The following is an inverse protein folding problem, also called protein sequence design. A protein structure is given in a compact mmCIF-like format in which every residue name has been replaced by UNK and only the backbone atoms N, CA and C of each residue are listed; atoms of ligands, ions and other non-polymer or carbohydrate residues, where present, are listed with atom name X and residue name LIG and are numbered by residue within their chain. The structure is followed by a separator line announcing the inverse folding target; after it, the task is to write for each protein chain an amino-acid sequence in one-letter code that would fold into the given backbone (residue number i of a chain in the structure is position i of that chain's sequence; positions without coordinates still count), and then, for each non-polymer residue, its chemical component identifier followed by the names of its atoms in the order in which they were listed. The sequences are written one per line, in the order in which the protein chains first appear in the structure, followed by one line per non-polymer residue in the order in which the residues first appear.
data_IF_613395098510
#
_entry.id   IF_613395098510
#
_cell.length_a   1.000
_cell.length_b   1.000
_cell.length_c   1.000
_cell.angle_alpha   90.00
_cell.angle_beta   90.00
_cell.angle_gamma   90.00
#
_symmetry.space_group_name_H-M   'P 1'
#
loop_
_entity.id
_entity.type
_entity.pdbx_description
1 polymer ?
#
# COMPACT_ATOMS: atom_id res chain seq x y z
N UNK A 1 9.31 -2.29 -3.32
CA UNK A 1 7.78 -2.77 -2.84
C UNK A 1 6.98 -3.26 -4.29
N UNK A 2 5.98 -4.18 -3.29
CA UNK A 2 4.61 -4.76 -4.28
C UNK A 2 3.47 -4.31 -4.25
N UNK A 3 2.95 -3.99 -5.50
CA UNK A 3 1.57 -2.84 -5.59
C UNK A 3 0.75 -3.53 -6.64
N UNK A 4 -0.40 -3.18 -6.38
CA UNK A 4 -1.46 -3.90 -7.67
C UNK A 4 -1.40 -3.22 -8.93
N UNK A 5 -0.58 -2.49 -9.33
CA UNK A 5 -0.54 -1.52 -11.11
C UNK A 5 -1.56 -0.75 -10.80
N UNK A 6 -2.23 -0.46 -9.93
CA UNK A 6 -3.67 0.45 -10.02
C UNK A 6 -3.27 1.78 -10.32
N UNK A 7 -3.98 2.95 -9.94
CA UNK A 7 -4.40 3.96 -9.69
C UNK A 7 -2.88 4.82 -9.67
N UNK A 8 -2.14 5.08 -8.57
CA UNK A 8 -0.60 5.90 -8.74
C UNK A 8 0.68 5.16 -8.91
N UNK A 9 -0.43 3.60 -9.14
CA UNK A 9 0.85 2.78 -9.25
C UNK A 9 1.08 2.25 -10.93
N UNK A 10 -0.18 2.98 -11.55
CA UNK A 10 0.07 2.74 -13.13
C UNK A 10 1.22 3.02 -13.92
N UNK A 11 1.97 1.77 -14.06
CA UNK A 11 3.13 2.31 -15.25
C UNK A 11 4.30 1.77 -14.30
N UNK A 12 4.59 1.80 -13.08
CA UNK A 12 5.20 1.92 -11.91
C UNK A 12 6.30 0.27 -12.01
N UNK A 13 7.32 0.62 -12.21
CA UNK A 13 8.14 -0.72 -12.35
C UNK A 13 8.05 -1.59 -10.69
N UNK A 14 7.42 -3.05 -11.17
CA UNK A 14 7.33 -3.95 -9.64
C UNK A 14 8.90 -3.85 -8.88
N UNK A 15 7.94 -3.78 -7.11
CA UNK A 15 9.55 -4.21 -6.32
C UNK A 15 10.56 -2.81 -6.38
N UNK A 16 9.76 -1.41 -6.88
CA UNK A 16 10.78 -0.22 -6.90
C UNK A 16 11.05 -0.22 -5.14
N UNK A 17 12.17 0.33 -5.25
CA UNK A 17 12.70 1.61 -4.07
C UNK A 17 11.48 2.69 -3.63
N UNK A 18 11.04 2.59 -2.34
CA UNK A 18 10.29 3.64 -2.26
C UNK A 18 10.87 3.75 -0.72
N UNK A 19 11.08 5.08 -0.10
CA UNK A 19 11.77 5.95 1.18
C UNK A 19 10.67 5.45 2.33
N UNK A 20 10.82 4.70 3.24
CA UNK A 20 10.33 4.71 4.44
C UNK A 20 10.71 5.29 5.74
N UNK A 21 10.39 6.37 6.55
CA UNK A 21 10.38 7.58 7.37
C UNK A 21 9.52 7.43 8.63
N UNK A 22 8.77 6.64 8.87
CA UNK A 22 7.54 6.36 10.07
C UNK A 22 8.32 5.37 11.08
N UNK A 23 7.68 5.68 12.32
CA UNK A 23 8.09 4.75 13.25
C UNK A 23 6.87 3.67 13.48
N UNK A 24 5.64 4.21 13.38
CA UNK A 24 4.07 3.61 13.30
C UNK A 24 3.80 3.22 12.04
N UNK A 25 3.47 1.92 12.20
CA UNK A 25 2.70 1.33 10.63
C UNK A 25 0.92 0.63 11.27
N UNK A 26 0.46 0.53 9.93
CA UNK A 26 -0.80 0.66 10.16
C UNK A 26 -1.60 -0.94 10.51
N UNK A 27 -2.16 -0.94 10.93
CA UNK A 27 -3.12 -2.46 11.06
C UNK A 27 -4.47 -2.32 10.70
N UNK A 28 -4.88 -2.82 9.23
CA UNK A 28 -6.49 -3.01 8.92
C UNK A 28 -7.17 -3.85 9.50
N UNK A 29 -6.97 -4.72 10.22
CA UNK A 29 -8.17 -5.57 11.09
C UNK A 29 -9.35 -5.25 11.37
N UNK A 30 -10.49 -5.60 10.55
CA UNK A 30 -11.39 -5.04 10.89
C UNK A 30 -11.86 -3.91 10.19
N UNK A 31 -11.12 -3.51 9.09
CA UNK A 31 -11.52 -2.33 8.90
C UNK A 31 -11.93 -2.40 7.24
N UNK A 32 -13.04 -2.46 7.02
CA UNK A 32 -13.89 -3.16 5.23
C UNK A 32 -14.09 -2.02 4.17
N UNK A 33 -13.70 -0.96 4.54
CA UNK A 33 -13.76 0.25 3.67
C UNK A 33 -12.44 0.69 3.10
N UNK A 34 -11.27 0.11 3.21
CA UNK A 34 -9.92 0.03 3.03
C UNK A 34 -9.40 -0.97 2.24
N UNK A 35 -8.79 -0.83 1.35
CA UNK A 35 -8.01 -1.98 0.82
C UNK A 35 -6.49 -1.68 0.72
N UNK A 36 -5.86 -2.65 0.72
CA UNK A 36 -4.52 -2.76 0.50
C UNK A 36 -3.76 -2.45 -1.00
N UNK A 37 -2.86 -1.85 -1.21
CA UNK A 37 -2.92 -1.70 -2.67
C UNK A 37 -1.10 -1.78 -2.89
N UNK A 38 -0.21 -1.38 -2.08
CA UNK A 38 0.83 -1.89 -2.26
C UNK A 38 1.49 -2.28 -0.56
N UNK A 39 2.30 -3.20 -0.33
CA UNK A 39 3.22 -3.80 0.56
C UNK A 39 4.82 -3.89 0.73
N UNK A 40 5.75 -3.71 1.67
CA UNK A 40 6.94 -3.89 1.50
C UNK A 40 7.01 -5.64 1.41
N UNK A 41 8.37 -6.23 1.50
CA UNK A 41 9.33 -7.60 1.55
C UNK A 41 9.26 -8.02 2.66
N UNK A 42 8.49 -7.71 3.91
CA UNK A 42 8.80 -7.77 5.51
C UNK A 42 7.03 -7.63 5.75
N UNK A 43 6.07 -7.71 4.71
CA UNK A 43 4.56 -7.55 5.22
C UNK A 43 3.99 -6.27 5.71
N UNK A 44 5.10 -5.06 5.81
CA UNK A 44 4.69 -3.91 5.93
C UNK A 44 3.71 -3.44 5.08
N UNK A 45 2.50 -2.96 5.40
CA UNK A 45 1.36 -1.91 4.63
C UNK A 45 2.33 -1.05 4.06
N UNK A 46 2.42 -0.52 2.75
CA UNK A 46 2.66 0.86 2.10
C UNK A 46 2.05 1.49 1.66
N UNK A 47 0.75 1.25 1.12
CA UNK A 47 -0.49 1.92 0.56
C UNK A 47 -1.84 1.11 1.18
N UNK A 48 -2.77 1.76 0.99
CA UNK A 48 -4.41 1.92 1.62
C UNK A 48 -4.77 2.72 0.46
N UNK A 49 -5.81 2.40 -0.19
CA UNK A 49 -7.18 2.77 -0.49
C UNK A 49 -8.38 2.76 0.43
N UNK A 50 -9.10 3.95 -0.23
CA UNK A 50 -11.12 3.54 0.06
C UNK A 50 -11.15 2.99 -0.99
N UNK A 51 -12.47 2.11 -0.86
CA UNK A 51 -13.09 0.89 -1.84
C UNK A 51 -13.90 2.69 -2.74
N UNK A 52 -14.66 2.65 -1.86
CA UNK A 52 -15.93 3.81 -2.22
C UNK A 52 -15.86 5.20 -2.20
N UNK A 53 -14.94 5.53 -1.24
CA UNK A 53 -14.15 7.19 -2.00
C UNK A 53 -12.61 7.24 -2.27
N UNK A 54 -13.13 8.71 -2.76
CA UNK A 54 -11.75 9.48 -2.99
C UNK A 54 -10.35 9.51 -2.16
#
# INVERSE_FOLDING_TARGET
MFHNEQDIFRGLPQGFVAGRYHSLAVNVDGVQELEITASSSDGTIMAIRHQVHP
#
